data_IF_977315443021
#
_entry.id   IF_977315443021
#
_cell.length_a   1.000
_cell.length_b   1.000
_cell.length_c   1.000
_cell.angle_alpha   90.00
_cell.angle_beta   90.00
_cell.angle_gamma   90.00
#
_symmetry.space_group_name_H-M   'P 1'
#
loop_
_entity.id
_entity.type
_entity.pdbx_description
1 polymer ?
#
# COMPACT_ATOMS: atom_id res chain seq x y z
N UNK A 1 20.64 19.28 -37.75
CA UNK A 1 21.00 17.97 -37.09
C UNK A 1 21.16 19.15 -35.62
N UNK A 2 20.20 18.14 -35.10
CA UNK A 2 20.14 18.48 -33.05
C UNK A 2 21.53 17.99 -32.67
N UNK A 3 22.33 18.33 -32.62
CA UNK A 3 23.36 17.93 -31.14
C UNK A 3 22.78 18.50 -30.13
N UNK A 4 22.04 17.57 -29.63
CA UNK A 4 21.80 17.14 -28.15
C UNK A 4 23.45 17.01 -27.40
N UNK A 5 23.89 18.45 -26.58
CA UNK A 5 25.10 18.48 -25.86
C UNK A 5 25.34 16.87 -25.30
N UNK A 6 26.20 16.90 -25.38
CA UNK A 6 27.30 15.18 -25.24
C UNK A 6 27.54 15.42 -23.79
N UNK A 7 27.63 16.73 -22.96
CA UNK A 7 27.75 17.11 -21.80
C UNK A 7 27.06 18.12 -21.48
N UNK A 8 26.16 17.92 -19.98
CA UNK A 8 25.64 19.66 -19.44
C UNK A 8 26.93 20.07 -18.70
N UNK A 9 26.43 21.72 -19.10
CA UNK A 9 27.77 22.47 -18.54
C UNK A 9 27.98 21.71 -16.91
N UNK A 10 28.99 21.99 -16.38
CA UNK A 10 28.49 21.60 -14.76
C UNK A 10 27.95 22.57 -13.84
N UNK A 11 27.75 23.48 -14.50
CA UNK A 11 26.61 24.73 -13.71
C UNK A 11 25.62 23.79 -13.58
N UNK A 12 24.95 23.46 -14.50
CA UNK A 12 23.58 22.65 -14.53
C UNK A 12 23.65 21.39 -14.19
N UNK A 13 24.78 21.20 -13.73
CA UNK A 13 24.58 19.80 -12.75
C UNK A 13 23.63 19.70 -11.93
N UNK A 14 23.84 20.54 -10.92
CA UNK A 14 23.33 20.43 -9.47
C UNK A 14 21.66 20.71 -10.10
N UNK A 15 21.05 21.36 -11.20
CA UNK A 15 20.02 21.73 -11.40
C UNK A 15 19.28 20.75 -12.13
N UNK A 16 19.96 19.82 -12.75
CA UNK A 16 19.22 18.41 -13.39
C UNK A 16 19.15 17.28 -12.14
N UNK A 17 20.04 17.73 -11.59
CA UNK A 17 19.54 16.88 -10.14
C UNK A 17 18.37 17.49 -9.47
N UNK A 18 18.56 18.64 -9.09
CA UNK A 18 17.44 19.45 -8.33
C UNK A 18 15.51 19.02 -9.58
N UNK A 19 15.84 19.10 -10.24
CA UNK A 19 14.82 18.96 -11.31
C UNK A 19 14.22 17.46 -11.52
N UNK A 20 15.04 16.57 -11.60
CA UNK A 20 14.92 14.97 -11.36
C UNK A 20 14.45 14.47 -10.20
N UNK A 21 15.30 15.18 -9.24
CA UNK A 21 14.38 14.45 -7.61
C UNK A 21 13.54 15.09 -7.52
N UNK A 22 13.28 16.49 -7.79
CA UNK A 22 11.67 17.33 -7.40
C UNK A 22 10.83 16.13 -8.52
N UNK A 23 10.56 15.87 -9.34
CA UNK A 23 10.03 15.34 -10.29
C UNK A 23 9.34 13.69 -10.12
N UNK A 24 10.43 13.25 -9.24
CA UNK A 24 10.44 11.78 -8.43
C UNK A 24 9.86 12.01 -7.36
N UNK A 25 10.11 12.93 -6.72
CA UNK A 25 9.15 13.15 -5.07
C UNK A 25 8.11 13.61 -5.43
N UNK A 26 7.27 14.37 -6.58
CA UNK A 26 6.32 14.44 -7.02
C UNK A 26 5.52 13.59 -7.06
N UNK A 27 5.91 11.86 -7.32
CA UNK A 27 5.16 11.14 -7.59
C UNK A 27 5.17 10.46 -8.92
N UNK A 28 5.94 11.45 -10.28
CA UNK A 28 6.43 10.87 -11.22
C UNK A 28 7.52 9.96 -11.57
N UNK A 29 7.31 8.50 -11.83
CA UNK A 29 7.84 8.00 -11.79
C UNK A 29 9.45 7.89 -12.85
N UNK A 30 9.88 8.78 -12.37
CA UNK A 30 11.22 9.01 -12.88
C UNK A 30 12.77 8.81 -11.43
N UNK A 31 13.61 7.59 -12.08
CA UNK A 31 13.98 7.01 -10.86
C UNK A 31 15.19 7.98 -10.41
N UNK A 32 14.96 8.61 -9.40
CA UNK A 32 16.30 9.78 -8.90
C UNK A 32 17.25 9.12 -8.59
N UNK A 33 17.35 7.65 -7.51
CA UNK A 33 18.45 7.01 -7.31
C UNK A 33 19.46 6.80 -8.58
N UNK A 34 19.13 6.08 -9.52
CA UNK A 34 20.08 6.22 -10.57
C UNK A 34 21.04 7.77 -10.94
N UNK A 35 20.00 8.80 -11.02
CA UNK A 35 20.40 10.08 -10.88
C UNK A 35 21.35 10.71 -10.22
N UNK A 36 20.96 10.48 -8.98
CA UNK A 36 22.17 10.75 -7.64
C UNK A 36 23.91 9.94 -7.83
N UNK A 37 23.44 8.75 -8.28
CA UNK A 37 24.62 7.59 -7.99
C UNK A 37 25.41 8.29 -9.28
N UNK A 38 25.19 8.80 -10.22
CA UNK A 38 25.36 8.98 -11.62
C UNK A 38 26.30 10.43 -11.27
N UNK A 39 25.37 11.53 -10.73
CA UNK A 39 25.98 13.27 -10.10
C UNK A 39 27.29 12.70 -9.19
N UNK A 40 26.99 11.95 -7.94
CA UNK A 40 27.99 11.28 -6.83
C UNK A 40 29.17 10.65 -7.83
N UNK A 41 29.09 9.78 -8.84
CA UNK A 41 30.35 9.60 -9.76
C UNK A 41 30.84 10.55 -9.91
N UNK A 42 30.36 11.61 -11.11
CA UNK A 42 30.80 12.52 -11.46
C UNK A 42 31.37 13.62 -10.68
N UNK A 43 31.24 13.93 -9.08
CA UNK A 43 31.97 14.96 -8.35
C UNK A 43 32.71 14.02 -7.75
N UNK A 44 32.78 12.79 -7.87
CA UNK A 44 34.20 12.10 -7.95
C UNK A 44 35.44 12.37 -8.19
N UNK A 45 34.80 12.11 -9.89
CA UNK A 45 36.00 12.85 -10.66
C UNK A 45 35.88 14.45 -10.68
N UNK A 46 35.81 14.94 -9.86
CA UNK A 46 35.54 16.75 -9.68
C UNK A 46 34.84 17.63 -10.82
N UNK A 47 34.22 16.78 -11.87
CA UNK A 47 32.98 17.45 -12.64
C UNK A 47 31.92 18.19 -12.10
N UNK A 48 31.66 17.92 -11.07
CA UNK A 48 30.52 18.90 -10.10
C UNK A 48 30.68 19.11 -8.77
N UNK A 49 30.12 20.01 -8.17
CA UNK A 49 30.16 20.16 -6.88
C UNK A 49 29.33 19.50 -6.05
N UNK A 50 30.20 18.43 -5.30
CA UNK A 50 28.97 17.76 -4.16
C UNK A 50 28.37 18.05 -3.49
N UNK A 51 28.77 19.27 -2.64
CA UNK A 51 28.05 20.09 -1.78
C UNK A 51 26.72 20.50 -2.86
N UNK A 52 26.71 21.24 -4.22
CA UNK A 52 25.83 21.72 -5.08
C UNK A 52 24.95 20.64 -4.85
N UNK A 53 25.28 19.74 -5.38
CA UNK A 53 24.63 18.29 -5.54
C UNK A 53 23.64 18.17 -4.68
N UNK A 54 24.45 17.77 -3.30
CA UNK A 54 23.53 17.51 -2.13
C UNK A 54 22.39 18.50 -1.57
N UNK A 55 22.62 19.80 -1.74
CA UNK A 55 21.69 20.70 -1.75
C UNK A 55 20.83 20.72 -2.45
N UNK A 56 21.20 20.83 -3.74
CA UNK A 56 19.87 20.55 -4.58
C UNK A 56 19.45 19.56 -4.47
N UNK A 57 20.17 18.01 -4.28
CA UNK A 57 18.49 16.83 -4.23
C UNK A 57 18.12 17.10 -2.99
N UNK A 58 18.33 17.81 -1.54
CA UNK A 58 18.20 18.20 -0.50
C UNK A 58 16.63 19.09 -0.40
N UNK A 59 17.12 20.18 -0.90
CA UNK A 59 16.15 20.65 -1.09
C UNK A 59 14.98 21.30 -1.95
N UNK A 60 15.26 20.17 -3.05
CA UNK A 60 13.88 19.58 -4.09
C UNK A 60 13.68 18.65 -2.95
N UNK A 61 13.88 17.66 -2.21
CA UNK A 61 13.04 16.84 -1.68
C UNK A 61 12.21 17.26 -0.65
N UNK A 62 12.66 18.38 0.37
CA UNK A 62 11.85 19.25 1.13
C UNK A 62 10.48 19.95 0.53
N UNK A 63 11.04 20.18 -0.79
CA UNK A 63 9.87 21.35 -1.63
C UNK A 63 8.80 20.32 -1.84
N UNK A 64 9.11 19.18 -2.65
CA UNK A 64 7.96 18.30 -2.86
C UNK A 64 7.40 17.85 -1.56
N UNK A 65 8.19 17.64 -0.57
CA UNK A 65 7.21 16.92 0.34
C UNK A 65 6.79 17.53 1.55
N UNK A 66 7.09 18.76 1.17
CA UNK A 66 6.14 19.95 2.11
C UNK A 66 5.12 20.33 1.34
N UNK A 67 5.25 20.47 0.16
CA UNK A 67 4.18 20.68 -0.54
C UNK A 67 3.22 19.52 -0.85
N UNK A 68 3.47 18.25 -0.17
CA UNK A 68 2.57 17.09 -0.22
C UNK A 68 1.78 17.37 1.74
N UNK A 69 2.89 17.75 2.35
CA UNK A 69 2.98 17.81 3.81
C UNK A 69 1.51 18.87 3.39
N UNK A 70 1.26 19.75 2.99
CA UNK A 70 0.55 21.07 3.51
C UNK A 70 -0.70 20.84 2.34
N UNK A 71 -0.75 19.54 1.21
CA UNK A 71 -1.69 18.98 0.58
C UNK A 71 -2.75 18.25 1.41
N UNK A 72 -1.49 17.69 2.10
CA UNK A 72 -2.32 16.75 2.83
C UNK A 72 -2.93 17.57 4.45
N UNK A 73 -2.12 18.51 5.29
CA UNK A 73 -2.98 19.05 6.00
C UNK A 73 -4.69 19.92 5.31
N UNK A 74 -4.22 20.52 4.10
CA UNK A 74 -5.87 21.12 3.95
C UNK A 74 -6.75 20.01 3.27
N UNK A 75 -6.40 18.95 2.30
CA UNK A 75 -7.50 18.15 1.94
C UNK A 75 -7.47 16.83 2.53
N UNK A 76 -6.63 16.59 3.83
CA UNK A 76 -6.72 15.55 5.04
C UNK A 76 -7.26 14.13 4.11
N UNK A 77 -8.22 13.51 4.50
CA UNK A 77 -8.91 12.37 4.51
C UNK A 77 -9.13 12.23 2.69
N UNK A 78 -9.53 13.20 2.48
CA UNK A 78 -9.95 13.17 0.84
C UNK A 78 -8.79 12.54 -0.22
N UNK A 79 -7.40 13.39 -0.05
CA UNK A 79 -6.39 13.11 -0.72
C UNK A 79 -5.84 11.30 -0.39
N UNK A 80 -5.73 11.64 0.94
CA UNK A 80 -5.82 9.91 1.19
C UNK A 80 -6.49 8.99 0.51
N UNK A 81 -7.64 9.05 0.40
CA UNK A 81 -8.54 8.05 -0.12
C UNK A 81 -8.59 8.15 -2.04
N UNK A 82 -8.14 9.35 -2.17
CA UNK A 82 -8.08 9.74 -3.98
C UNK A 82 -6.61 8.54 -4.10
N UNK A 83 -5.74 8.91 -3.46
CA UNK A 83 -4.47 7.93 -3.99
C UNK A 83 -4.56 6.28 -3.64
N UNK A 84 -5.25 5.90 -3.00
CA UNK A 84 -6.04 4.92 -2.66
C UNK A 84 -7.29 4.41 -3.20
N UNK A 85 -7.57 5.18 -4.17
CA UNK A 85 -8.44 4.19 -5.22
C UNK A 85 -8.00 4.33 -6.65
N UNK A 86 -6.66 5.13 -6.78
CA UNK A 86 -6.05 4.89 -7.96
C UNK A 86 -4.83 4.09 -7.94
N UNK A 87 -4.33 3.29 -6.59
CA UNK A 87 -3.59 2.05 -6.42
C UNK A 87 -3.82 1.27 -5.27
N UNK A 88 -3.81 0.30 -5.60
CA UNK A 88 -4.17 -1.14 -4.35
C UNK A 88 -2.74 -1.09 -3.48
N UNK A 89 -1.45 -0.73 -4.74
CA UNK A 89 -0.48 -0.96 -3.78
C UNK A 89 0.10 0.10 -2.78
N UNK A 90 -0.89 1.36 -2.80
CA UNK A 90 -0.32 2.57 -2.33
C UNK A 90 -1.52 1.87 -0.61
N UNK A 91 -2.57 1.36 -0.79
CA UNK A 91 -3.55 1.35 0.32
C UNK A 91 -2.32 0.02 1.55
N UNK A 92 -1.42 -0.82 1.22
CA UNK A 92 -0.66 -1.80 1.99
C UNK A 92 0.52 -0.26 2.72
N UNK A 93 1.10 0.39 1.52
CA UNK A 93 1.92 1.24 2.36
C UNK A 93 1.28 2.15 2.92
N UNK A 94 0.36 2.55 2.85
CA UNK A 94 -0.56 3.75 3.60
C UNK A 94 -0.64 2.80 5.50
N UNK A 95 -1.37 1.36 5.46
CA UNK A 95 -1.38 0.78 6.39
C UNK A 95 -0.29 0.81 7.10
N UNK A 96 1.15 0.59 6.17
CA UNK A 96 2.69 0.20 6.90
C UNK A 96 2.84 1.84 7.29
N UNK A 97 2.74 2.57 6.63
CA UNK A 97 2.84 3.94 7.37
C UNK A 97 2.26 4.38 8.61
N UNK A 98 0.69 4.21 8.77
CA UNK A 98 0.43 4.48 9.42
C UNK A 98 0.60 3.61 10.54
N UNK A 99 1.29 2.16 11.01
CA UNK A 99 1.25 1.56 11.85
C UNK A 99 2.19 1.33 12.35
N UNK A 100 3.10 1.99 11.73
CA UNK A 100 4.65 2.84 12.18
C UNK A 100 4.61 3.83 12.91
N UNK A 101 3.95 4.63 12.35
CA UNK A 101 3.99 5.93 12.71
C UNK A 101 3.02 6.18 13.51
N UNK A 102 2.12 5.19 14.36
CA UNK A 102 1.21 5.27 15.32
C UNK A 102 2.60 4.82 16.62
N UNK A 103 3.56 4.03 16.40
CA UNK A 103 4.56 3.57 17.37
C UNK A 103 5.74 4.34 17.57
N UNK A 104 5.96 4.99 16.48
CA UNK A 104 7.34 5.50 16.43
C UNK A 104 7.00 6.81 15.86
N UNK A 105 6.10 7.66 15.33
CA UNK A 105 6.12 9.18 15.21
C UNK A 105 6.46 9.77 13.53
N UNK A 106 7.03 11.03 13.92
CA UNK A 106 7.43 11.72 12.55
C UNK A 106 9.03 11.03 12.20
N UNK A 107 10.02 10.73 13.19
CA UNK A 107 11.14 9.69 12.66
C UNK A 107 11.15 9.05 11.58
N UNK A 108 9.67 8.15 11.34
CA UNK A 108 9.41 7.22 10.02
C UNK A 108 9.84 8.05 9.02
N UNK A 109 10.44 9.42 8.73
CA UNK A 109 9.60 10.03 7.54
C UNK A 109 11.80 9.90 7.16
N UNK A 110 12.67 9.50 8.01
CA UNK A 110 14.36 9.25 7.82
C UNK A 110 14.25 7.61 7.39
N UNK A 111 13.49 6.88 7.55
CA UNK A 111 13.77 5.55 6.95
C UNK A 111 12.55 5.50 5.75
N UNK A 112 11.53 5.83 5.87
CA UNK A 112 10.42 5.92 4.66
C UNK A 112 10.89 6.36 2.97
N UNK A 113 11.91 7.13 3.27
CA UNK A 113 12.29 7.48 1.41
C UNK A 113 13.13 6.30 1.09
N UNK A 114 13.65 5.53 1.83
CA UNK A 114 14.80 3.60 1.14
C UNK A 114 13.63 3.06 1.01
N UNK A 115 11.81 3.18 1.13
CA UNK A 115 11.04 2.21 0.73
C UNK A 115 10.43 2.79 -0.22
N UNK A 116 10.17 2.16 -1.28
CA UNK A 116 9.72 2.65 -2.53
C UNK A 116 8.11 2.44 -2.36
N UNK A 117 7.23 3.65 -2.69
CA UNK A 117 5.95 4.57 -2.13
C UNK A 117 5.81 4.86 -1.01
N UNK A 118 6.55 4.69 -0.10
CA UNK A 118 6.18 4.94 1.37
C UNK A 118 6.27 6.25 1.66
N UNK A 119 7.71 6.90 0.83
CA UNK A 119 7.85 8.42 0.87
C UNK A 119 6.84 9.11 0.81
N UNK A 120 5.92 8.75 -0.56
CA UNK A 120 4.84 9.63 -1.28
C UNK A 120 4.07 9.56 -0.71
N UNK A 121 3.68 8.88 0.57
CA UNK A 121 2.46 9.03 1.45
C UNK A 121 2.73 9.24 2.59
N UNK A 122 4.01 9.53 3.43
CA UNK A 122 4.48 10.00 4.54
C UNK A 122 4.33 11.25 4.39
N UNK A 123 4.63 11.70 3.85
CA UNK A 123 4.16 12.94 3.97
C UNK A 123 2.76 14.05 3.73
N UNK A 124 2.16 13.45 3.04
CA UNK A 124 0.58 13.98 2.72
C UNK A 124 0.14 13.51 4.51
N UNK A 125 0.60 12.21 4.32
CA UNK A 125 -0.09 11.61 5.59
C UNK A 125 0.04 12.14 7.49
N UNK A 126 1.26 12.76 7.26
CA UNK A 126 1.86 13.90 8.58
C UNK A 126 1.08 15.13 8.37
N UNK A 127 0.57 15.72 7.14
CA UNK A 127 -0.18 16.22 6.84
C UNK A 127 -1.23 15.95 7.39
N UNK A 128 -2.23 15.45 7.28
CA UNK A 128 -3.56 15.41 8.42
C UNK A 128 -3.32 15.10 9.75
N UNK A 129 -2.03 14.91 10.55
CA UNK A 129 -2.09 15.15 12.41
C UNK A 129 -1.60 16.21 11.96
N UNK A 130 -1.65 16.25 13.84
CA UNK A 130 -1.32 17.80 14.67
C UNK A 130 -0.29 18.00 14.64
N UNK A 131 1.38 17.91 13.98
CA UNK A 131 2.59 18.03 13.94
C UNK A 131 3.00 19.17 13.16
N UNK A 132 3.55 19.98 14.51
CA UNK A 132 4.09 21.47 14.25
C UNK A 132 4.63 20.96 12.37
N UNK A 133 4.67 22.16 11.55
CA UNK A 133 5.79 22.07 10.51
C UNK A 133 7.01 22.31 10.52
N UNK A 134 7.64 22.81 11.35
CA UNK A 134 9.29 22.48 12.03
C UNK A 134 9.32 21.35 12.34
N UNK A 135 8.84 20.52 13.01
CA UNK A 135 8.95 19.20 13.49
C UNK A 135 8.99 17.94 12.00
N UNK A 136 8.04 18.20 11.53
CA UNK A 136 8.11 17.60 10.21
C UNK A 136 9.15 17.86 9.09
N UNK A 137 9.54 19.38 9.05
CA UNK A 137 10.77 19.57 8.20
C UNK A 137 12.28 19.23 8.51
N UNK A 138 12.43 19.27 10.23
CA UNK A 138 13.39 18.62 10.70
C UNK A 138 13.88 17.29 10.36
N UNK A 139 12.61 16.76 10.66
CA UNK A 139 12.65 15.32 10.31
C UNK A 139 13.00 14.60 8.88
N UNK A 140 12.27 15.44 8.10
CA UNK A 140 12.40 15.43 6.79
C UNK A 140 13.50 15.69 5.79
N UNK A 141 14.28 16.58 6.93
CA UNK A 141 15.82 17.15 6.16
C UNK A 141 16.64 16.08 6.64
N UNK A 142 16.72 15.08 8.19
CA UNK A 142 17.38 14.12 8.23
C UNK A 142 17.26 13.28 7.36
N UNK A 143 15.84 12.51 6.72
CA UNK A 143 15.75 11.65 5.57
C UNK A 143 16.41 11.86 5.01
N UNK A 144 16.21 13.53 4.39
CA UNK A 144 16.62 13.58 2.79
C UNK A 144 17.62 13.48 2.44
N UNK A 145 18.69 13.93 3.42
CA UNK A 145 20.33 13.76 3.81
C UNK A 145 20.68 12.78 4.15
N UNK A 146 20.11 11.95 4.93
CA UNK A 146 20.98 10.59 4.73
C UNK A 146 20.59 9.88 3.30
N UNK A 147 19.13 9.84 2.69
CA UNK A 147 19.03 9.59 1.66
C UNK A 147 19.82 9.94 0.49
N UNK A 148 20.09 11.00 0.07
CA UNK A 148 21.08 11.69 -0.84
C UNK A 148 22.22 11.33 -0.63
N UNK A 149 22.49 11.62 0.62
CA UNK A 149 23.78 11.46 1.12
C UNK A 149 24.66 9.79 0.92
N UNK A 150 23.44 8.81 1.07
CA UNK A 150 23.30 7.38 0.81
C UNK A 150 24.35 7.16 -0.81
N UNK A 151 23.45 7.81 -1.64
CA UNK A 151 23.06 7.03 -3.05
C UNK A 151 24.56 8.34 -3.66
N UNK A 152 24.85 9.33 -3.25
CA UNK A 152 25.92 10.16 -3.71
C UNK A 152 27.15 9.35 -3.45
N UNK A 153 27.04 8.87 -1.88
CA UNK A 153 28.55 8.44 -1.52
C UNK A 153 28.85 7.05 -2.00
N UNK A 154 27.59 6.43 -2.33
CA UNK A 154 27.87 4.70 -2.67
C UNK A 154 27.81 5.12 -4.81
N UNK A 155 27.30 5.77 -5.71
CA UNK A 155 28.11 6.46 -6.50
C UNK A 155 29.55 6.71 -6.52
N UNK A 156 29.85 7.47 -5.83
CA UNK A 156 31.39 8.55 -5.70
C UNK A 156 32.00 7.03 -5.59
N UNK A 157 31.84 5.96 -4.21
CA UNK A 157 32.28 4.97 -4.12
C UNK A 157 32.53 3.97 -4.86
N UNK A 158 31.72 3.43 -5.70
CA UNK A 158 31.04 2.49 -7.25
C UNK A 158 31.49 3.08 -8.59
N UNK A 159 32.36 4.38 -8.40
CA UNK A 159 32.78 5.47 -9.79
C UNK A 159 33.23 4.48 -10.71
N UNK A 160 34.19 3.40 -10.47
CA UNK A 160 34.93 2.34 -11.74
C UNK A 160 34.03 1.75 -11.98
N UNK A 161 33.31 0.76 -11.55
CA UNK A 161 31.96 0.21 -11.84
C UNK A 161 30.95 0.34 -13.06
N UNK A 162 30.32 1.56 -12.26
CA UNK A 162 29.59 2.46 -13.19
C UNK A 162 29.92 3.05 -14.22
N UNK A 163 31.70 3.25 -14.47
CA UNK A 163 31.87 4.30 -15.59
C UNK A 163 32.28 2.73 -16.70
N UNK A 164 32.33 1.80 -15.95
CA UNK A 164 32.62 0.49 -17.14
C UNK A 164 31.14 0.40 -17.60
N UNK A 165 29.93 0.08 -16.81
CA UNK A 165 28.90 -0.39 -17.21
C UNK A 165 28.44 0.43 -18.39
N UNK A 166 28.59 2.22 -17.95
CA UNK A 166 28.63 3.10 -19.28
C UNK A 166 29.05 2.67 -20.36
N UNK A 167 30.52 2.61 -20.04
CA UNK A 167 31.88 1.76 -21.40
C UNK A 167 30.77 1.09 -22.27
N UNK A 168 30.28 0.18 -21.61
CA UNK A 168 29.71 -1.22 -22.22
C UNK A 168 28.08 -0.63 -23.22
N UNK A 169 27.65 0.14 -22.26
CA UNK A 169 26.72 0.59 -23.06
C UNK A 169 26.93 1.36 -24.49
N UNK A 170 28.18 2.23 -23.92
CA UNK A 170 28.29 2.73 -25.10
C UNK A 170 29.28 2.18 -26.15
N UNK A 171 29.67 0.48 -26.13
CA UNK A 171 30.29 0.29 -26.97
C UNK A 171 29.28 -0.29 -27.74
N UNK A 172 28.15 -0.86 -27.32
CA UNK A 172 27.04 -1.38 -28.08
C UNK A 172 26.03 -0.13 -29.05
N UNK A 173 27.14 0.83 -28.88
CA UNK A 173 26.09 2.04 -29.54
C UNK A 173 24.97 2.75 -28.88
N UNK A 174 24.41 2.22 -27.72
CA UNK A 174 23.75 3.23 -26.46
C UNK A 174 24.00 4.06 -26.03
N UNK A 175 23.14 5.29 -25.74
CA UNK A 175 23.58 6.43 -25.01
C UNK A 175 23.13 6.36 -23.56
N UNK A 176 23.19 6.84 -22.84
CA UNK A 176 22.97 7.73 -21.02
C UNK A 176 21.79 7.89 -21.08
N UNK A 177 20.79 7.96 -22.01
CA UNK A 177 19.23 8.10 -22.42
C UNK A 177 18.77 6.83 -22.45
N UNK A 178 19.67 6.06 -23.39
CA UNK A 178 19.07 4.54 -23.32
C UNK A 178 18.62 4.00 -21.96
N UNK A 179 20.28 3.94 -21.23
CA UNK A 179 20.37 3.27 -20.00
C UNK A 179 19.11 3.66 -19.07
N UNK A 180 18.90 5.19 -19.11
CA UNK A 180 18.14 5.57 -18.25
C UNK A 180 16.71 5.30 -18.57
N UNK A 181 16.33 5.20 -19.81
CA UNK A 181 15.00 4.44 -20.76
C UNK A 181 14.83 3.43 -20.03
N UNK A 182 15.71 2.15 -20.04
CA UNK A 182 15.54 0.71 -19.80
C UNK A 182 15.60 0.98 -18.44
N UNK A 183 16.48 1.48 -17.24
CA UNK A 183 15.66 1.72 -16.04
C UNK A 183 14.61 2.02 -15.57
N UNK A 184 14.15 3.24 -16.51
CA UNK A 184 12.64 3.69 -16.15
C UNK A 184 11.63 2.51 -16.51
N UNK A 185 11.95 1.95 -17.52
CA UNK A 185 10.89 1.09 -18.25
C UNK A 185 11.32 -0.50 -17.54
N UNK A 186 12.26 -0.30 -16.94
CA UNK A 186 12.20 -1.83 -15.91
C UNK A 186 11.53 -1.46 -14.61
N UNK A 187 11.72 -0.23 -13.60
CA UNK A 187 10.89 -0.09 -13.10
C UNK A 187 9.32 0.36 -13.07
N UNK A 188 8.85 0.53 -14.22
CA UNK A 188 7.86 0.50 -14.70
C UNK A 188 7.11 -0.75 -14.86
N UNK A 189 7.94 -1.47 -15.59
CA UNK A 189 7.41 -2.73 -15.48
C UNK A 189 7.20 -3.79 -14.43
N UNK A 190 8.46 -3.61 -13.55
CA UNK A 190 8.45 -4.61 -12.47
C UNK A 190 7.13 -3.71 -11.94
N UNK A 191 6.60 -2.32 -11.53
CA UNK A 191 5.59 -1.96 -10.95
C UNK A 191 4.32 -2.58 -11.67
N UNK A 192 4.52 -2.70 -13.24
CA UNK A 192 3.18 -3.32 -12.97
C UNK A 192 2.87 -4.85 -13.34
N UNK A 193 4.14 -5.51 -13.53
CA UNK A 193 3.85 -6.61 -12.84
C UNK A 193 3.55 -7.02 -11.69
N UNK A 194 4.49 -6.51 -10.62
CA UNK A 194 4.03 -6.57 -9.15
C UNK A 194 2.20 -6.29 -8.77
N UNK A 195 2.10 -5.18 -9.79
CA UNK A 195 0.16 -4.59 -9.81
C UNK A 195 -0.63 -5.52 -10.01
N UNK A 196 0.02 -6.23 -11.27
CA UNK A 196 -0.49 -7.61 -11.97
C UNK A 196 -0.73 -8.85 -11.11
N UNK A 197 0.26 -9.25 -10.45
CA UNK A 197 0.49 -10.57 -9.38
C UNK A 197 -0.26 -9.83 -8.60
N UNK A 198 0.13 -8.86 -7.92
CA UNK A 198 -1.13 -8.69 -7.26
C UNK A 198 -2.43 -8.85 -6.51
N UNK A 199 -2.76 -8.09 -8.12
CA UNK A 199 -4.53 -8.60 -8.59
C UNK A 199 -4.94 -9.70 -8.90
N UNK A 200 -4.13 -10.91 -9.42
CA UNK A 200 -4.11 -12.01 -9.17
C UNK A 200 -4.22 -12.88 -7.99
N UNK A 201 -3.18 -12.85 -7.33
CA UNK A 201 -3.65 -13.45 -5.89
C UNK A 201 -4.70 -13.08 -5.24
N UNK A 202 -5.42 -12.15 -5.59
CA UNK A 202 -6.26 -11.52 -4.88
C UNK A 202 -7.80 -11.85 -5.95
N UNK A 203 -7.42 -12.65 -7.15
CA UNK A 203 -8.85 -12.16 -7.66
C UNK A 203 -9.52 -14.36 -7.64
N UNK A 204 -8.48 -15.36 -7.11
CA UNK A 204 -8.61 -16.74 -6.76
C UNK A 204 -9.46 -16.83 -5.39
N UNK A 205 -9.25 -15.59 -4.80
CA UNK A 205 -10.38 -15.49 -3.44
C UNK A 205 -11.58 -14.80 -3.27
N UNK A 206 -12.13 -14.53 -4.51
CA UNK A 206 -13.52 -13.92 -4.40
C UNK A 206 -14.29 -14.77 -5.14
N UNK A 207 -15.54 -14.91 -4.17
CA UNK A 207 -17.11 -15.64 -5.23
C UNK A 207 -17.41 -14.67 -5.74
N UNK A 208 -18.64 -14.78 -6.54
CA UNK A 208 -18.96 -13.70 -7.68
C UNK A 208 -20.89 -13.79 -6.57
N UNK A 209 -21.72 -13.51 -6.89
CA UNK A 209 -23.23 -13.10 -6.16
C UNK A 209 -23.87 -14.42 -6.67
N UNK A 210 -23.33 -15.22 -7.64
CA UNK A 210 -24.13 -16.67 -8.00
C UNK A 210 -23.62 -17.64 -7.48
N UNK A 211 -22.16 -17.12 -6.77
CA UNK A 211 -21.57 -18.48 -6.11
C UNK A 211 -21.80 -18.56 -5.22
N UNK A 212 -22.18 -16.77 -4.43
CA UNK A 212 -23.15 -17.03 -2.65
C UNK A 212 -24.06 -17.81 -3.00
N UNK A 213 -24.89 -17.37 -3.66
CA UNK A 213 -26.42 -17.76 -3.45
C UNK A 213 -26.84 -19.09 -3.67
N UNK A 214 -25.50 -19.71 -4.56
CA UNK A 214 -25.73 -21.43 -4.99
C UNK A 214 -24.78 -21.87 -3.43
N UNK A 215 -24.00 -21.21 -2.95
CA UNK A 215 -23.33 -22.08 -1.49
C UNK A 215 -24.18 -21.91 -0.54
N UNK A 216 -25.30 -20.90 -0.46
CA UNK A 216 -26.53 -20.54 0.64
C UNK A 216 -27.44 -21.56 0.27
N UNK A 217 -27.50 -22.27 -0.76
CA UNK A 217 -28.64 -22.79 -1.20
C UNK A 217 -28.14 -24.66 -0.60
N UNK A 218 -26.89 -24.34 -0.75
CA UNK A 218 -25.93 -26.07 -0.34
C UNK A 218 -26.37 -26.44 0.85
N UNK A 219 -25.73 -27.76 1.35
CA UNK A 219 -26.33 -28.52 2.29
C UNK A 219 -25.45 -28.01 3.86
N UNK A 220 -24.45 -27.10 3.23
CA UNK A 220 -23.22 -26.58 4.72
C UNK A 220 -23.00 -25.10 3.69
N UNK A 221 -23.97 -24.36 4.33
CA UNK A 221 -24.24 -22.84 3.89
C UNK A 221 -22.81 -21.66 4.41
N UNK A 222 -22.38 -21.03 3.55
CA UNK A 222 -21.41 -20.30 4.41
C UNK A 222 -21.52 -19.39 5.58
N UNK A 223 -20.98 -18.86 6.69
CA UNK A 223 -20.69 -17.79 7.40
C UNK A 223 -21.20 -16.38 6.97
N UNK A 224 -21.93 -15.64 6.44
CA UNK A 224 -21.59 -14.43 5.63
C UNK A 224 -21.34 -13.36 6.97
N UNK A 225 -19.72 -12.73 6.61
CA UNK A 225 -20.22 -11.81 7.63
C UNK A 225 -20.37 -10.10 6.40
N UNK A 226 -21.15 -8.89 7.63
CA UNK A 226 -21.16 -7.78 6.86
C UNK A 226 -20.31 -6.88 7.46
N UNK A 227 -18.80 -6.34 6.99
CA UNK A 227 -17.34 -5.25 7.16
C UNK A 227 -18.28 -4.23 6.58
N UNK A 228 -19.39 -3.69 6.58
CA UNK A 228 -19.46 -2.00 5.96
C UNK A 228 -19.29 -1.42 7.34
N UNK A 229 -18.53 -0.34 7.54
CA UNK A 229 -18.37 0.43 8.28
C UNK A 229 -19.92 0.98 9.38
N UNK A 230 -19.90 1.06 10.52
CA UNK A 230 -21.03 1.65 11.20
C UNK A 230 -21.86 2.45 11.16
N UNK A 231 -20.88 3.43 10.56
CA UNK A 231 -22.00 4.81 9.44
C UNK A 231 -22.64 4.49 8.45
N UNK A 232 -22.56 3.71 7.85
CA UNK A 232 -22.82 3.07 6.35
C UNK A 232 -23.77 2.09 6.89
N UNK A 233 -23.93 0.59 7.56
CA UNK A 233 -25.27 0.80 7.86
C UNK A 233 -26.15 1.21 8.79
N UNK A 234 -25.86 2.00 9.45
CA UNK A 234 -26.97 2.85 10.07
C UNK A 234 -27.70 3.61 8.76
N UNK A 235 -27.19 3.65 8.12
CA UNK A 235 -27.53 4.75 6.78
C UNK A 235 -28.59 3.73 5.44
N UNK A 236 -27.92 2.67 5.50
CA UNK A 236 -28.58 1.12 4.42
C UNK A 236 -28.85 0.15 5.61
N UNK A 237 -29.66 0.56 6.22
CA UNK A 237 -29.84 0.00 7.57
C UNK A 237 -30.79 -1.44 6.89
N UNK A 238 -30.28 -2.54 5.91
CA UNK A 238 -30.65 -3.78 5.61
C UNK A 238 -28.93 -4.48 4.76
N UNK A 239 -28.90 -5.94 5.01
CA UNK A 239 -28.11 -6.49 4.85
C UNK A 239 -28.29 -7.68 3.60
N UNK A 240 -27.09 -8.49 3.35
CA UNK A 240 -27.18 -9.64 2.77
C UNK A 240 -28.16 -11.18 4.20
N UNK A 241 -29.04 -11.61 3.79
CA UNK A 241 -29.67 -12.74 4.58
C UNK A 241 -28.79 -13.50 5.68
N UNK A 242 -29.17 -13.36 6.97
CA UNK A 242 -28.37 -14.10 7.78
C UNK A 242 -26.34 -13.73 7.75
N UNK A 243 -26.53 -12.37 7.42
CA UNK A 243 -24.99 -11.79 7.42
C UNK A 243 -24.95 -11.33 9.14
N UNK A 244 -23.94 -11.56 9.92
CA UNK A 244 -23.19 -11.24 11.07
C UNK A 244 -22.28 -9.82 10.90
N UNK A 245 -22.64 -8.90 11.58
CA UNK A 245 -21.60 -7.97 11.85
C UNK A 245 -19.97 -8.01 11.71
N UNK A 246 -19.10 -7.62 11.60
CA UNK A 246 -17.95 -7.54 11.34
C UNK A 246 -16.92 -6.73 11.34
N UNK A 247 -16.90 -5.90 12.80
CA UNK A 247 -15.95 -4.81 12.45
C UNK A 247 -14.44 -5.19 12.57
N UNK A 248 -13.47 -4.16 11.99
CA UNK A 248 -12.19 -4.22 11.45
C UNK A 248 -11.11 -4.36 12.68
N UNK A 249 -11.47 -3.78 13.52
CA UNK A 249 -10.57 -3.53 14.31
C UNK A 249 -10.97 -4.56 15.91
N UNK A 250 -11.63 -5.68 15.74
CA UNK A 250 -11.87 -6.45 16.47
C UNK A 250 -12.13 -8.01 16.20
N UNK A 251 -10.83 -8.47 15.23
CA UNK A 251 -11.04 -9.94 15.04
C UNK A 251 -10.63 -11.15 15.88
N UNK A 252 -10.65 -10.62 16.84
CA UNK A 252 -10.07 -11.39 18.23
C UNK A 252 -11.57 -12.09 18.56
N UNK A 253 -12.79 -11.68 18.15
CA UNK A 253 -14.03 -12.22 18.48
C UNK A 253 -14.92 -13.63 17.44
N UNK A 254 -13.57 -14.30 16.82
CA UNK A 254 -13.79 -15.50 16.21
C UNK A 254 -13.57 -17.15 16.64
N UNK A 255 -14.46 -17.47 17.25
CA UNK A 255 -14.21 -18.37 17.84
C UNK A 255 -13.95 -19.62 17.22
N UNK A 256 -12.76 -20.47 17.73
CA UNK A 256 -12.54 -21.98 17.05
C UNK A 256 -13.14 -22.60 16.18
N UNK A 257 -14.92 -22.86 16.50
CA UNK A 257 -15.76 -23.22 16.17
C UNK A 257 -16.46 -23.01 14.62
N UNK A 258 -15.92 -21.50 14.42
CA UNK A 258 -16.49 -21.07 13.60
C UNK A 258 -16.04 -21.13 12.39
N UNK A 259 -14.64 -21.64 12.24
CA UNK A 259 -13.49 -22.04 11.68
C UNK A 259 -14.18 -23.18 10.61
N UNK A 260 -14.65 -24.04 10.99
CA UNK A 260 -15.45 -25.61 10.04
C UNK A 260 -16.05 -24.90 8.79
N UNK A 261 -16.85 -23.92 8.94
CA UNK A 261 -17.81 -23.45 8.22
C UNK A 261 -16.95 -22.52 6.95
N UNK A 262 -17.54 -22.37 5.69
CA UNK A 262 -16.90 -21.57 4.69
C UNK A 262 -16.97 -20.17 4.72
N UNK A 263 -16.21 -18.86 5.00
CA UNK A 263 -16.14 -18.02 5.08
C UNK A 263 -16.59 -16.80 4.03
N UNK A 264 -17.58 -15.78 4.03
CA UNK A 264 -17.76 -15.43 3.21
C UNK A 264 -17.73 -13.53 3.84
N UNK A 265 -17.05 -12.93 3.26
CA UNK A 265 -16.81 -11.05 3.78
C UNK A 265 -17.45 -10.39 2.80
N UNK A 266 -18.42 -9.30 2.89
CA UNK A 266 -18.57 -8.34 2.03
C UNK A 266 -18.48 -7.20 2.58
N UNK A 267 -17.99 -5.69 1.64
CA UNK A 267 -18.06 -4.62 2.27
C UNK A 267 -18.24 -3.25 1.43
N UNK A 268 -18.46 -2.35 1.65
CA UNK A 268 -18.66 -1.28 0.23
C UNK A 268 -17.94 -0.34 0.03
N UNK A 269 -16.43 -0.80 0.17
CA UNK A 269 -15.23 -0.31 -0.15
C UNK A 269 -15.11 -0.82 -1.86
N UNK A 270 -15.15 0.39 -2.32
CA UNK A 270 -14.34 0.69 -3.84
C UNK A 270 -12.99 -0.39 -4.32
N UNK A 271 -13.56 -1.64 -4.56
CA UNK A 271 -12.67 -2.51 -5.19
C UNK A 271 -12.44 -3.51 -3.92
N UNK A 272 -13.23 -3.58 -2.67
CA UNK A 272 -13.52 -4.50 -1.89
C UNK A 272 -11.96 -4.51 -0.61
N UNK A 273 -11.48 -3.70 -0.26
CA UNK A 273 -10.50 -3.65 0.49
C UNK A 273 -10.20 -3.85 1.57
N UNK A 274 -11.53 -3.78 2.41
CA UNK A 274 -11.52 -4.06 3.55
C UNK A 274 -12.53 -5.11 4.15
N UNK A 275 -12.80 -5.90 3.36
CA UNK A 275 -13.60 -7.48 2.68
C UNK A 275 -11.60 -8.11 2.73
N UNK A 276 -11.12 -7.80 1.69
CA UNK A 276 -10.03 -8.74 1.34
C UNK A 276 -8.73 -8.57 2.79
N UNK A 277 -8.79 -7.20 3.42
CA UNK A 277 -7.55 -7.14 4.44
C UNK A 277 -8.26 -8.15 5.76
N UNK A 278 -9.25 -8.24 6.08
CA UNK A 278 -10.05 -9.44 6.74
C UNK A 278 -9.57 -11.01 6.23
N UNK A 279 -9.99 -11.05 5.32
CA UNK A 279 -9.64 -12.58 4.62
C UNK A 279 -7.97 -12.78 4.91
N UNK A 280 -6.97 -12.07 4.75
CA UNK A 280 -5.55 -11.98 4.53
C UNK A 280 -5.27 -12.41 6.01
N UNK A 281 -5.74 -11.20 7.25
CA UNK A 281 -5.63 -12.00 8.53
C UNK A 281 -6.20 -13.29 9.06
N UNK A 282 -7.32 -13.55 8.27
CA UNK A 282 -8.22 -15.11 8.74
C UNK A 282 -7.35 -15.88 8.21
N UNK A 283 -6.13 -15.71 6.79
CA UNK A 283 -5.23 -16.81 6.21
C UNK A 283 -4.04 -16.87 6.84
N UNK A 284 -4.05 -15.99 7.82
CA UNK A 284 -2.93 -16.26 8.24
C UNK A 284 -2.88 -16.62 9.36
N UNK A 285 -4.34 -16.41 10.39
CA UNK A 285 -4.38 -17.57 11.37
C UNK A 285 -4.65 -19.34 10.50
N UNK A 286 -4.61 -19.82 9.87
CA UNK A 286 -4.64 -20.59 9.25
C UNK A 286 -6.34 -20.71 8.72
N UNK A 287 -6.95 -20.04 8.30
CA UNK A 287 -8.45 -20.28 8.21
C UNK A 287 -8.41 -19.56 6.20
N UNK A 288 -8.28 -20.76 5.37
CA UNK A 288 -8.43 -20.92 3.97
C UNK A 288 -9.34 -21.13 3.69
N UNK A 289 -10.62 -21.14 3.92
CA UNK A 289 -11.82 -20.86 3.40
C UNK A 289 -12.53 -19.53 3.50
N UNK A 290 -12.35 -18.45 3.40
CA UNK A 290 -12.35 -17.10 3.13
C UNK A 290 -12.61 -16.89 2.16
N UNK A 291 -13.62 -15.93 2.05
CA UNK A 291 -13.25 -15.74 0.65
C UNK A 291 -14.40 -14.22 0.86
N UNK A 292 -13.84 -13.19 -0.80
CA UNK A 292 -14.75 -11.51 -0.74
C UNK A 292 -15.68 -11.92 -1.68
N UNK A 293 -16.95 -11.07 -1.17
CA UNK A 293 -18.09 -11.25 -2.12
C UNK A 293 -17.30 -10.14 -3.32
N UNK A 294 -17.54 -10.48 -4.59
CA UNK A 294 -17.05 -9.26 -5.46
C UNK A 294 -17.92 -8.63 -5.72
N UNK A 295 -17.71 -7.09 -5.45
CA UNK A 295 -18.71 -5.77 -5.74
C UNK A 295 -19.83 -5.74 -4.60
N UNK A 296 -19.70 -6.51 -3.23
CA UNK A 296 -20.51 -6.38 -2.54
C UNK A 296 -21.43 -6.37 -2.57
N UNK A 297 -22.30 -5.81 -1.29
CA UNK A 297 -23.87 -5.61 -1.54
C UNK A 297 -24.35 -4.74 -2.65
N UNK A 298 -24.52 -4.25 -3.24
CA UNK A 298 -24.64 -3.53 -4.40
C UNK A 298 -24.23 -4.72 -5.81
N UNK A 299 -23.52 -5.01 -5.65
CA UNK A 299 -23.46 -6.17 -6.97
C UNK A 299 -24.00 -7.09 -6.36
N UNK A 300 -24.64 -7.84 -5.36
CA UNK A 300 -25.93 -8.37 -5.15
C UNK A 300 -27.04 -8.24 -4.84
N UNK A 301 -27.58 -7.09 -4.65
CA UNK A 301 -28.51 -6.23 -4.98
C UNK A 301 -28.73 -6.40 -6.48
N UNK A 302 -28.25 -5.55 -7.34
CA UNK A 302 -28.46 -5.46 -8.57
C UNK A 302 -28.90 -7.27 -9.10
N UNK A 303 -28.67 -8.50 -9.01
CA UNK A 303 -28.86 -9.37 -9.57
C UNK A 303 -30.32 -9.79 -8.97
N UNK A 304 -30.91 -9.24 -8.02
CA UNK A 304 -32.15 -9.37 -7.22
C UNK A 304 -32.18 -10.45 -6.12
N UNK A 305 -30.88 -10.64 -5.54
CA UNK A 305 -31.11 -11.40 -4.50
C UNK A 305 -31.66 -11.29 -3.20
N UNK A 306 -32.15 -11.91 -2.22
CA UNK A 306 -32.53 -11.21 -0.89
C UNK A 306 -32.15 -10.61 -0.07
N UNK A 307 -32.67 -9.75 0.16
CA UNK A 307 -31.71 -8.64 1.36
C UNK A 307 -33.11 -8.46 2.61
N UNK A 308 -32.20 -7.97 3.91
CA UNK A 308 -32.86 -8.35 5.00
C UNK A 308 -32.61 -6.95 5.92
N UNK A 309 -33.95 -6.25 6.33
CA UNK A 309 -33.08 -4.82 7.21
C UNK A 309 -32.59 -5.55 8.23
N UNK A 310 -31.55 -4.17 8.76
CA UNK A 310 -30.57 -4.78 10.01
C UNK A 310 -31.68 -5.04 11.69
N UNK A 311 -31.69 -5.96 12.07
CA UNK A 311 -32.42 -6.26 13.23
C UNK A 311 -31.78 -5.15 14.37
N UNK A 312 -32.63 -5.08 15.40
CA UNK A 312 -32.63 -4.30 16.62
C UNK A 312 -31.26 -4.25 16.92
N UNK A 313 -30.98 -5.95 17.23
CA UNK A 313 -29.87 -6.83 18.16
C UNK A 313 -28.89 -6.78 17.18
N UNK A 314 -28.60 -6.50 16.13
CA UNK A 314 -27.81 -6.86 15.17
C UNK A 314 -26.53 -6.67 15.49
N UNK A 315 -25.83 -5.28 16.13
CA UNK A 315 -24.51 -5.89 17.28
C UNK A 315 -24.09 -6.40 18.36
N UNK A 316 -25.14 -7.32 19.10
CA UNK A 316 -25.29 -8.42 19.58
C UNK A 316 -25.43 -9.68 19.28
N UNK A 317 -25.24 -10.07 17.96
CA UNK A 317 -25.43 -11.48 17.52
C UNK A 317 -24.17 -12.02 16.89
N UNK A 318 -23.45 -11.30 17.01
CA UNK A 318 -21.70 -11.70 17.44
C UNK A 318 -21.51 -13.15 18.29
N UNK A 319 -22.41 -11.82 19.30
CA UNK A 319 -21.56 -12.90 20.70
C UNK A 319 -22.63 -14.25 20.95
N UNK A 320 -24.01 -14.25 19.85
CA UNK A 320 -24.29 -15.06 20.24
C UNK A 320 -24.30 -16.27 19.35
N UNK A 321 -22.95 -16.04 18.44
CA UNK A 321 -22.94 -17.09 17.20
C UNK A 321 -21.80 -17.86 18.23
N UNK A 322 -21.19 -17.39 18.70
CA UNK A 322 -19.69 -17.94 19.78
C UNK A 322 -20.94 -18.76 21.03
N UNK A 323 -22.01 -18.46 21.34
CA UNK A 323 -22.57 -19.09 22.32
C UNK A 323 -23.43 -20.18 21.96
N UNK A 324 -23.91 -19.98 20.45
CA UNK A 324 -25.53 -21.41 19.69
C UNK A 324 -24.80 -22.29 19.35
N UNK A 325 -22.92 -22.64 19.23
CA UNK A 325 -22.90 -23.53 18.64
C UNK A 325 -22.98 -24.47 20.17
N UNK A 326 -23.66 -26.10 19.60
CA UNK A 326 -23.74 -26.96 20.92
C UNK A 326 -22.17 -27.44 21.18
N UNK A 327 -21.73 -27.36 22.16
CA UNK A 327 -20.87 -28.42 22.79
C UNK A 327 -21.83 -29.82 22.65
N UNK A 328 -21.86 -30.19 21.40
CA UNK A 328 -22.23 -31.46 21.95
C UNK A 328 -21.28 -32.94 22.49
N UNK A 329 -22.10 -33.31 23.70
CA UNK A 329 -21.68 -33.79 24.52
C UNK A 329 -21.69 -35.08 24.09
N UNK A 330 -20.40 -35.49 23.53
CA UNK A 330 -20.01 -37.05 23.36
C UNK A 330 -19.28 -37.19 25.00
N UNK A 331 -20.49 -37.64 25.80
CA UNK A 331 -19.95 -38.79 26.89
C UNK A 331 -19.42 -39.89 26.51
N UNK A 332 -18.30 -40.33 26.13
CA UNK A 332 -17.32 -41.48 26.43
C UNK A 332 -17.91 -42.38 27.78
N UNK A 333 -19.31 -42.67 27.55
CA UNK A 333 -19.17 -44.19 28.76
C UNK A 333 -17.94 -44.71 28.36
N UNK A 334 -16.84 -44.99 28.80
CA UNK A 334 -15.84 -46.18 29.42
C UNK A 334 -16.63 -47.25 30.15
N UNK A 335 -17.08 -48.00 29.19
CA UNK A 335 -16.79 -49.53 30.33
C UNK A 335 -15.88 -50.08 30.31
N UNK A 336 -15.21 -50.86 31.13
CA UNK A 336 -13.97 -51.66 31.12
C UNK A 336 -15.26 -52.83 31.39
N UNK A 337 -14.14 -54.02 30.21
CA UNK A 337 -15.18 -55.21 30.43
C UNK A 337 -14.22 -56.11 31.42
N UNK A 338 -14.76 -56.94 32.60
CA UNK A 338 -13.68 -58.23 33.02
C UNK A 338 -13.01 -57.51 34.63
#
# INVERSE_FOLDING_TARGET
>A
MWHFPTALPPSLGPWAVFLSVLVTQLGVPVPAAPMLMLAGTMAAVGQVSYAGVFCAAVGATLLADSLWFFVGRVRGRRLLNGLVRFSLSLDTSLRVARGVFEKHGAPILTLAKFLPGLGLICAPLLGTTAIAPGVFLLWDAVGASLWTGTYLIGGAALHDEIVQAMLLVRHNGGTIFDAFAAICATVLLYRWIRRIQFRRKLAERRISPEQLDAMMRSDAPPLIFDARPRSVRDKEAYRIAGAYPLDLDSPDQLDPALLAHSIVVYCVCPNEATARHIIERLHRKGIHHAHALKGGLDAWEKRGYPVEPLPSDFYTSLKRLAVAVPEDEYTVRATMPG
#
